data_IF_589606447823
#
_entry.id   IF_589606447823
#
_cell.length_a   1.000
_cell.length_b   1.000
_cell.length_c   1.000
_cell.angle_alpha   90.00
_cell.angle_beta   90.00
_cell.angle_gamma   90.00
#
_symmetry.space_group_name_H-M   'P 1'
#
loop_
_entity.id
_entity.type
_entity.pdbx_description
1 polymer ?
#
# COMPACT_ATOMS: atom_id res chain seq x y z
N UNK A 1 19.18 1.79 -8.68
CA UNK A 1 18.90 2.87 -8.26
C UNK A 1 18.25 2.69 -6.57
N UNK A 2 18.41 3.34 -5.63
CA UNK A 2 18.05 2.67 -4.42
C UNK A 2 16.13 4.28 -4.11
N UNK A 3 15.51 3.70 -3.77
CA UNK A 3 14.30 4.34 -3.66
C UNK A 3 13.49 3.83 -2.56
N UNK A 4 12.89 5.49 -1.43
CA UNK A 4 12.63 5.13 -0.59
C UNK A 4 10.67 5.11 -0.65
N UNK A 5 9.83 4.45 0.31
CA UNK A 5 8.52 4.05 0.07
C UNK A 5 8.12 4.53 1.50
N UNK A 6 7.28 5.79 1.59
CA UNK A 6 7.02 5.97 3.11
C UNK A 6 5.49 5.65 3.25
N UNK A 7 5.39 4.52 4.24
CA UNK A 7 3.99 3.63 4.23
C UNK A 7 3.57 3.89 5.88
N UNK A 8 3.98 4.49 7.24
CA UNK A 8 3.50 5.02 7.77
C UNK A 8 2.97 5.97 8.46
N UNK A 9 1.69 5.86 7.49
CA UNK A 9 0.23 6.38 7.97
C UNK A 9 -0.50 6.06 8.98
N UNK A 10 -1.17 6.88 9.86
CA UNK A 10 -2.20 6.26 10.39
C UNK A 10 -3.76 5.57 10.01
N UNK A 11 -3.99 5.20 8.82
CA UNK A 11 -4.70 4.68 7.77
C UNK A 11 -6.30 5.10 7.87
N UNK A 12 -6.41 5.89 8.54
CA UNK A 12 -7.79 6.85 9.12
C UNK A 12 -8.63 6.91 7.87
N UNK A 13 -8.37 6.99 6.51
CA UNK A 13 -9.05 7.12 5.85
C UNK A 13 -9.47 6.03 4.87
N UNK A 14 -8.91 5.16 5.20
CA UNK A 14 -9.67 3.70 4.29
C UNK A 14 -9.90 3.08 5.67
N UNK A 15 -10.00 3.45 6.59
CA UNK A 15 -10.19 2.34 8.13
C UNK A 15 -10.89 1.39 7.90
N UNK A 16 -11.83 1.09 7.01
CA UNK A 16 -12.29 -0.93 6.95
C UNK A 16 -11.24 -1.84 6.59
N UNK A 17 -10.64 -1.59 6.13
CA UNK A 17 -9.75 -2.11 5.29
C UNK A 17 -7.95 -1.84 6.06
N UNK A 18 -8.19 -0.39 6.56
CA UNK A 18 -6.77 -0.69 7.59
C UNK A 18 -6.59 -0.87 8.72
N UNK A 19 -7.48 -1.77 9.66
CA UNK A 19 -8.08 -1.81 10.77
C UNK A 19 -7.27 -2.87 10.40
N UNK A 20 -7.27 -4.33 9.88
CA UNK A 20 -6.58 -5.78 9.12
C UNK A 20 -5.21 -5.63 9.15
N UNK A 21 -5.05 -4.85 8.09
CA UNK A 21 -4.19 -4.66 7.11
C UNK A 21 -3.68 -3.32 6.77
N UNK A 22 -1.96 -2.98 7.15
CA UNK A 22 -1.96 -1.80 6.18
C UNK A 22 -2.09 -0.96 5.26
N UNK A 23 -2.03 0.01 4.24
CA UNK A 23 -2.81 0.49 3.23
C UNK A 23 -2.23 -0.16 2.17
N UNK A 24 -1.04 -0.42 2.57
CA UNK A 24 0.09 -0.55 0.77
C UNK A 24 -0.22 -2.29 0.66
N UNK A 25 -0.87 -2.92 1.54
CA UNK A 25 -1.30 -4.47 1.52
C UNK A 25 -2.69 -4.67 0.70
N UNK A 26 -3.98 -3.62 0.98
CA UNK A 26 -4.70 -3.70 1.08
C UNK A 26 -5.19 -4.16 -0.45
N UNK A 27 -5.69 -4.73 -1.08
CA UNK A 27 -5.83 -5.33 -2.47
C UNK A 27 -6.82 -4.31 -3.15
N UNK A 28 -6.35 -3.87 -4.59
CA UNK A 28 -6.70 -3.91 -5.92
C UNK A 28 -6.80 -4.13 -6.98
N UNK A 29 -7.68 -4.92 -8.08
CA UNK A 29 -7.46 -5.67 -8.72
C UNK A 29 -7.03 -7.10 -8.36
N UNK A 30 -6.88 -8.06 -7.61
CA UNK A 30 -6.43 -8.51 -7.05
C UNK A 30 -4.85 -8.98 -6.46
N UNK A 31 -4.22 -7.58 -6.21
CA UNK A 31 -3.11 -7.66 -6.04
C UNK A 31 -2.98 -5.91 -4.91
N UNK A 32 -1.48 -6.58 -3.99
CA UNK A 32 -1.65 -5.30 -3.41
C UNK A 32 -1.39 -3.78 -4.06
N UNK A 33 -1.83 -2.91 -2.83
CA UNK A 33 -1.41 -1.73 -3.55
C UNK A 33 0.03 -1.33 -3.63
N UNK A 34 0.94 -1.84 -3.01
CA UNK A 34 2.27 -2.13 -2.54
C UNK A 34 2.88 -2.51 -4.35
N UNK A 35 2.11 -3.44 -4.74
CA UNK A 35 2.78 -4.29 -6.26
C UNK A 35 2.16 -3.13 -7.21
N UNK A 36 1.39 -2.55 -7.19
CA UNK A 36 1.09 -1.46 -8.38
C UNK A 36 1.64 -0.79 -8.34
N UNK A 37 2.60 0.32 -7.23
CA UNK A 37 3.52 1.34 -6.88
C UNK A 37 5.36 0.33 -7.40
N UNK A 38 5.34 -0.74 -7.23
CA UNK A 38 6.07 -1.11 -6.95
C UNK A 38 6.68 -1.66 -9.07
N UNK A 39 5.88 -1.92 -9.52
CA UNK A 39 5.30 -2.13 -11.20
C UNK A 39 5.76 -0.95 -11.69
N UNK A 40 5.74 0.04 -11.21
CA UNK A 40 6.27 1.68 -11.37
C UNK A 40 7.63 1.91 -11.29
N UNK A 41 8.72 0.97 -10.74
CA UNK A 41 10.10 0.90 -10.25
C UNK A 41 10.52 -0.37 -10.92
N UNK A 42 10.37 -1.19 -11.37
CA UNK A 42 10.70 -2.36 -12.27
C UNK A 42 10.99 -1.63 -13.40
#
# INVERSE_FOLDING_TARGET
>A
MKAVLLAGGLGTRLREETEYRPKPMVEVGGRPILWHIMKGFA
#
